data_IF_521708573280
#
_entry.id   IF_521708573280
#
_cell.length_a   1.000
_cell.length_b   1.000
_cell.length_c   1.000
_cell.angle_alpha   90.00
_cell.angle_beta   90.00
_cell.angle_gamma   90.00
#
_symmetry.space_group_name_H-M   'P 1'
#
loop_
_entity.id
_entity.type
_entity.pdbx_description
1 polymer ?
#
# COMPACT_ATOMS: atom_id res chain seq x y z
N UNK A 1 19.73 -35.98 34.76
CA UNK A 1 20.77 -34.93 34.39
C UNK A 1 19.97 -34.31 32.73
N UNK A 2 20.12 -33.25 32.62
CA UNK A 2 19.30 -32.42 31.67
C UNK A 2 20.58 -31.55 30.75
N UNK A 3 21.23 -31.63 29.88
CA UNK A 3 22.87 -31.33 29.38
C UNK A 3 21.75 -30.05 28.32
N UNK A 4 22.50 -29.05 28.67
CA UNK A 4 22.34 -27.75 27.93
C UNK A 4 22.97 -27.72 26.44
N UNK A 5 22.19 -28.04 25.43
CA UNK A 5 22.04 -27.54 23.75
C UNK A 5 22.79 -26.38 23.61
N UNK A 6 23.80 -26.68 22.94
CA UNK A 6 24.61 -25.45 22.25
C UNK A 6 24.39 -24.64 21.27
N UNK A 7 24.11 -23.02 21.19
CA UNK A 7 24.33 -22.13 20.04
C UNK A 7 23.49 -22.31 18.83
N UNK A 8 22.25 -21.93 18.79
CA UNK A 8 21.78 -21.66 17.24
C UNK A 8 21.88 -20.86 16.72
N UNK A 9 23.36 -20.17 16.59
CA UNK A 9 23.90 -19.38 15.35
C UNK A 9 24.32 -20.48 14.41
N UNK A 10 23.83 -21.39 14.19
CA UNK A 10 24.26 -21.72 12.55
C UNK A 10 22.92 -21.76 11.57
N UNK A 11 22.05 -21.13 12.03
CA UNK A 11 20.78 -21.48 11.23
C UNK A 11 20.82 -19.96 10.10
N UNK A 12 21.75 -18.75 10.49
CA UNK A 12 21.72 -17.89 9.43
C UNK A 12 22.70 -17.65 9.34
N UNK A 13 23.20 -17.60 8.22
CA UNK A 13 24.48 -17.46 7.77
C UNK A 13 24.06 -16.47 6.68
N UNK A 14 24.61 -14.95 7.15
CA UNK A 14 24.11 -13.80 6.30
C UNK A 14 25.27 -13.82 5.55
N UNK A 15 26.43 -14.10 4.39
CA UNK A 15 27.33 -13.74 3.61
C UNK A 15 27.06 -12.16 3.51
N UNK A 16 27.71 -11.38 3.83
CA UNK A 16 28.28 -10.03 3.41
C UNK A 16 29.25 -10.20 2.89
N UNK A 17 29.71 -9.83 1.24
CA UNK A 17 30.74 -9.60 0.68
C UNK A 17 30.22 -8.13 0.56
N UNK A 18 31.95 -7.01 0.91
CA UNK A 18 31.63 -5.79 0.69
C UNK A 18 33.68 -5.74 0.12
N UNK A 19 33.76 -5.56 -0.74
CA UNK A 19 35.43 -4.65 -1.04
C UNK A 19 34.79 -4.44 -2.44
N UNK A 20 34.41 -2.50 -2.93
CA UNK A 20 35.58 -2.08 -2.16
C UNK A 20 35.07 -0.66 -2.37
N UNK A 21 36.05 0.58 -1.66
CA UNK A 21 35.71 2.04 -1.83
C UNK A 21 34.43 2.60 -0.84
N UNK A 22 34.57 3.57 0.33
CA UNK A 22 35.74 4.49 0.83
C UNK A 22 35.31 5.34 1.13
N UNK A 23 35.89 6.02 2.87
CA UNK A 23 35.27 6.48 3.56
C UNK A 23 35.49 8.22 3.22
N UNK A 24 34.67 8.88 3.07
CA UNK A 24 34.62 10.52 2.85
C UNK A 24 33.98 10.60 4.25
N UNK A 25 34.54 11.57 5.18
CA UNK A 25 33.49 12.38 6.50
C UNK A 25 33.75 13.45 5.82
N UNK A 26 32.20 14.44 5.29
CA UNK A 26 32.32 15.62 5.65
C UNK A 26 31.26 16.14 6.67
N UNK A 27 31.56 16.55 7.88
CA UNK A 27 31.04 17.49 8.84
C UNK A 27 30.84 18.80 8.33
N UNK A 28 29.89 19.25 8.21
CA UNK A 28 29.48 21.28 8.29
C UNK A 28 28.29 21.24 8.05
N UNK A 29 27.19 20.96 9.47
CA UNK A 29 26.81 22.31 10.15
C UNK A 29 26.02 23.30 8.95
N UNK A 30 24.93 23.39 8.15
CA UNK A 30 23.98 25.08 8.78
C UNK A 30 22.64 24.47 8.62
N UNK A 31 21.50 24.76 9.81
CA UNK A 31 20.20 25.27 9.44
C UNK A 31 19.91 25.45 8.22
N UNK A 32 18.53 25.54 7.57
CA UNK A 32 17.32 26.45 7.41
C UNK A 32 16.32 25.76 6.91
N UNK A 33 14.99 25.86 7.80
CA UNK A 33 13.87 25.68 6.69
C UNK A 33 13.66 26.51 5.73
N UNK A 34 12.42 25.69 4.95
CA UNK A 34 11.48 26.71 4.83
C UNK A 34 10.15 25.72 4.56
N UNK A 35 9.33 25.77 5.33
CA UNK A 35 8.30 26.98 4.82
C UNK A 35 7.71 26.07 3.42
N UNK A 36 6.54 25.64 3.24
CA UNK A 36 5.56 26.01 2.57
C UNK A 36 5.71 26.17 0.93
N UNK A 37 5.93 25.82 0.21
CA UNK A 37 5.23 26.04 -1.50
C UNK A 37 4.68 24.74 -1.77
N UNK A 38 3.29 24.67 -2.17
CA UNK A 38 2.36 24.62 -2.67
C UNK A 38 2.63 23.71 -3.92
N UNK A 39 1.76 22.38 -3.35
CA UNK A 39 1.20 21.58 -4.58
C UNK A 39 0.35 22.21 -5.26
N UNK A 40 0.36 22.80 -6.26
CA UNK A 40 -0.77 23.91 -7.20
C UNK A 40 -1.36 22.32 -7.87
N UNK A 41 -3.10 22.77 -7.07
CA UNK A 41 -3.35 22.27 -8.18
C UNK A 41 -3.50 21.18 -9.23
N UNK A 42 -4.72 20.67 -7.88
CA UNK A 42 -5.55 19.39 -8.48
C UNK A 42 -6.86 20.15 -9.67
N UNK A 43 -6.53 20.52 -11.15
CA UNK A 43 -7.87 20.51 -11.92
C UNK A 43 -8.71 19.14 -11.15
N UNK A 44 -9.73 19.67 -10.63
CA UNK A 44 -10.94 19.42 -10.20
C UNK A 44 -11.88 20.42 -10.82
N UNK A 45 -11.49 20.60 -12.15
CA UNK A 45 -12.30 21.54 -13.40
C UNK A 45 -13.73 21.27 -12.59
N UNK A 46 -14.57 22.24 -12.23
CA UNK A 46 -15.93 22.12 -12.14
C UNK A 46 -16.45 21.96 -13.35
N UNK A 47 -17.17 21.04 -13.26
CA UNK A 47 -18.08 20.32 -14.65
C UNK A 47 -19.24 19.91 -13.46
N UNK A 48 -20.19 20.40 -13.84
CA UNK A 48 -21.94 20.30 -12.80
C UNK A 48 -22.42 18.83 -13.49
N UNK A 49 -22.14 17.47 -12.72
CA UNK A 49 -22.33 16.42 -13.10
C UNK A 49 -22.91 15.70 -11.99
N UNK A 50 -23.90 16.09 -10.90
CA UNK A 50 -24.16 15.24 -9.51
C UNK A 50 -24.00 13.87 -9.78
N UNK A 51 -23.55 12.72 -10.40
CA UNK A 51 -23.56 11.80 -10.62
C UNK A 51 -21.71 11.32 -10.12
N UNK A 52 -21.07 12.05 -10.43
CA UNK A 52 -19.63 12.08 -10.80
C UNK A 52 -19.25 11.97 -9.31
N UNK A 53 -19.98 12.98 -8.12
CA UNK A 53 -19.65 12.95 -7.40
C UNK A 53 -19.76 11.69 -6.28
N UNK A 54 -21.29 10.78 -6.29
CA UNK A 54 -21.17 9.31 -5.93
C UNK A 54 -20.39 8.62 -6.34
N UNK A 55 -19.84 8.64 -7.87
CA UNK A 55 -18.71 7.81 -8.14
C UNK A 55 -17.77 7.82 -7.42
N UNK A 56 -17.34 9.16 -7.53
CA UNK A 56 -15.98 9.89 -6.36
C UNK A 56 -15.84 9.11 -4.90
N UNK A 57 -16.90 9.06 -4.36
CA UNK A 57 -17.59 8.68 -2.72
C UNK A 57 -16.95 7.32 -2.72
N UNK A 58 -17.64 6.10 -4.05
CA UNK A 58 -17.66 4.58 -4.07
C UNK A 58 -16.55 4.24 -4.82
N UNK A 59 -15.34 5.12 -5.08
CA UNK A 59 -14.08 4.77 -5.48
C UNK A 59 -13.17 5.35 -4.30
N UNK A 60 -13.76 6.14 -3.45
CA UNK A 60 -12.53 6.92 -2.35
C UNK A 60 -13.25 5.31 -1.72
N UNK A 61 -14.51 4.89 -0.95
CA UNK A 61 -14.42 3.42 -0.18
C UNK A 61 -13.30 2.36 -0.79
N UNK A 62 -13.19 1.84 -2.14
CA UNK A 62 -12.81 1.07 -2.22
C UNK A 62 -10.90 0.97 -2.53
N UNK A 63 -10.39 2.31 -2.96
CA UNK A 63 -9.31 2.71 -2.34
C UNK A 63 -8.81 2.90 -1.02
N UNK A 64 -9.73 2.87 -0.21
CA UNK A 64 -9.52 2.95 1.80
C UNK A 64 -9.24 1.47 2.01
N UNK A 65 -10.58 0.44 1.26
CA UNK A 65 -10.38 -0.69 1.25
C UNK A 65 -9.21 -1.65 0.81
N UNK A 66 -8.26 -0.97 -0.39
CA UNK A 66 -6.93 -1.47 -1.10
C UNK A 66 -5.68 -1.08 -0.38
N UNK A 67 -6.22 0.17 0.93
CA UNK A 67 -4.89 0.56 1.84
C UNK A 67 -4.96 -0.38 2.93
N UNK A 68 -6.49 -0.91 3.37
CA UNK A 68 -6.51 -1.99 4.50
C UNK A 68 -5.98 -3.24 4.62
N UNK A 69 -4.63 -3.03 4.67
CA UNK A 69 -3.83 -4.49 5.09
C UNK A 69 -4.37 -6.09 5.58
N UNK A 70 -5.77 -5.76 6.11
CA UNK A 70 -6.23 -6.78 6.74
C UNK A 70 -7.09 -7.81 6.22
N UNK A 71 -7.35 -7.34 5.10
CA UNK A 71 -7.90 -8.14 3.76
C UNK A 71 -6.67 -8.77 2.80
N UNK A 72 -5.82 -8.58 3.25
CA UNK A 72 -4.46 -9.39 2.33
C UNK A 72 -3.77 -8.71 1.05
N UNK A 73 -2.56 -8.86 0.50
CA UNK A 73 -2.28 -7.80 -0.76
C UNK A 73 -3.44 -8.02 -1.62
N UNK A 74 -3.33 -6.54 -2.36
CA UNK A 74 -4.19 -6.57 -3.27
C UNK A 74 -3.23 -6.42 -4.99
N UNK A 75 -1.72 -6.25 -4.81
CA UNK A 75 -1.39 -6.80 -5.96
C UNK A 75 -1.51 -7.58 -6.87
N UNK A 76 -1.57 -7.30 -8.03
CA UNK A 76 -1.74 -8.65 -9.06
C UNK A 76 -3.24 -9.33 -9.01
N UNK A 77 -3.91 -8.66 -8.25
CA UNK A 77 -5.81 -9.30 -8.71
C UNK A 77 -6.66 -7.98 -8.63
N UNK A 78 -7.66 -8.26 -9.26
CA UNK A 78 -8.41 -7.45 -8.80
C UNK A 78 -9.31 -6.80 -7.44
N UNK A 79 -9.68 -5.71 -7.38
CA UNK A 79 -10.78 -5.56 -6.25
C UNK A 79 -11.97 -6.71 -6.02
N UNK A 80 -12.25 -7.48 -6.45
CA UNK A 80 -13.46 -8.52 -6.63
C UNK A 80 -12.80 -9.63 -6.00
N UNK A 81 -11.48 -10.35 -6.80
CA UNK A 81 -10.70 -11.21 -6.42
C UNK A 81 -9.81 -11.00 -4.62
N UNK A 82 -10.19 -9.84 -4.72
CA UNK A 82 -9.50 -9.49 -3.46
C UNK A 82 -10.46 -9.68 -2.63
N UNK A 83 -11.45 -9.16 -2.26
CA UNK A 83 -12.65 -9.61 -1.85
C UNK A 83 -13.02 -10.65 -1.52
N UNK A 84 -12.85 -11.64 -2.65
CA UNK A 84 -13.81 -13.08 -2.49
C UNK A 84 -12.70 -13.89 -2.08
N UNK A 85 -11.23 -13.38 -1.40
CA UNK A 85 -10.24 -14.02 -1.11
C UNK A 85 -10.35 -14.02 0.25
N UNK A 86 -10.81 -12.64 0.88
CA UNK A 86 -10.75 -12.16 1.97
C UNK A 86 -12.08 -12.90 3.09
N UNK A 87 -12.87 -12.83 2.14
CA UNK A 87 -14.36 -13.30 2.12
C UNK A 87 -14.00 -15.38 2.60
N UNK A 88 -13.25 -15.95 1.71
CA UNK A 88 -12.93 -17.18 2.06
C UNK A 88 -11.67 -17.61 3.10
N UNK A 89 -11.32 -16.24 3.93
CA UNK A 89 -10.20 -16.59 4.60
C UNK A 89 -10.66 -16.35 5.69
N UNK A 90 -12.11 -15.93 5.81
CA UNK A 90 -12.91 -15.61 7.31
C UNK A 90 -12.73 -14.13 7.69
N UNK A 91 -12.10 -13.33 7.22
CA UNK A 91 -12.07 -12.28 7.25
C UNK A 91 -13.08 -10.80 7.24
N UNK A 92 -13.99 -11.31 6.55
CA UNK A 92 -15.44 -10.97 6.71
C UNK A 92 -15.24 -9.30 6.30
N UNK A 93 -14.95 -9.37 5.18
CA UNK A 93 -14.65 -7.64 4.13
C UNK A 93 -16.08 -6.92 4.12
N UNK A 94 -16.23 -6.01 4.16
CA UNK A 94 -17.37 -5.15 4.00
C UNK A 94 -18.45 -5.58 2.56
N UNK A 95 -19.35 -6.29 2.82
CA UNK A 95 -20.42 -6.37 1.85
C UNK A 95 -20.74 -5.38 0.93
N UNK A 96 -20.84 -3.65 0.96
CA UNK A 96 -20.82 -2.67 0.20
C UNK A 96 -19.25 -2.42 -0.73
N UNK A 97 -18.22 -3.21 -0.16
CA UNK A 97 -17.23 -3.50 -1.38
C UNK A 97 -17.58 -4.28 -2.16
N UNK A 98 -18.18 -5.12 -1.89
CA UNK A 98 -18.82 -6.49 -3.01
C UNK A 98 -19.70 -5.67 -4.37
N UNK A 99 -20.92 -5.35 -3.66
CA UNK A 99 -21.66 -4.42 -4.38
C UNK A 99 -21.05 -3.09 -5.45
N UNK A 100 -19.97 -2.64 -4.98
CA UNK A 100 -19.30 -1.14 -5.37
C UNK A 100 -18.71 -2.01 -6.51
N UNK A 101 -17.78 -3.01 -6.51
CA UNK A 101 -17.30 -3.75 -8.09
C UNK A 101 -17.81 -4.25 -8.64
N UNK A 102 -19.35 -4.84 -8.26
CA UNK A 102 -19.96 -5.46 -9.25
C UNK A 102 -21.02 -4.50 -10.02
N UNK A 103 -20.90 -3.08 -9.13
CA UNK A 103 -21.78 -2.09 -10.31
C UNK A 103 -21.35 -1.82 -11.68
N UNK A 104 -20.06 -1.84 -11.84
CA UNK A 104 -19.38 -1.60 -13.54
C UNK A 104 -18.82 -0.29 -13.43
N UNK A 105 -19.37 0.62 -12.43
CA UNK A 105 -19.01 1.82 -12.44
C UNK A 105 -17.75 2.60 -12.01
N UNK A 106 -17.36 1.92 -11.41
CA UNK A 106 -15.48 2.12 -10.67
C UNK A 106 -14.84 1.49 -11.10
N UNK A 107 -13.35 1.16 -10.65
CA UNK A 107 -12.25 1.10 -11.57
C UNK A 107 -11.94 -0.58 -10.98
N UNK A 108 -11.77 -1.50 -11.59
CA UNK A 108 -11.94 -3.01 -10.66
C UNK A 108 -10.46 -3.04 -10.24
N UNK A 109 -9.43 -2.51 -10.88
CA UNK A 109 -7.87 -2.74 -10.37
C UNK A 109 -7.84 -1.78 -8.87
N UNK A 110 -7.22 -2.41 -8.34
CA UNK A 110 -6.07 -1.79 -7.03
C UNK A 110 -5.65 -1.05 -7.14
N UNK A 111 -5.63 0.09 -6.32
CA UNK A 111 -4.63 1.31 -6.48
C UNK A 111 -3.60 1.33 -6.44
N UNK A 112 -2.97 0.11 -6.29
CA UNK A 112 -1.24 -0.34 -6.29
C UNK A 112 -1.10 -0.94 -7.69
N UNK A 113 -2.14 -1.33 -8.77
CA UNK A 113 -1.31 -1.89 -9.49
C UNK A 113 -0.78 -0.80 -10.35
N UNK A 114 0.27 -1.44 -10.76
CA UNK A 114 1.35 -0.79 -11.97
C UNK A 114 2.52 0.09 -11.28
N UNK A 115 2.72 0.05 -10.02
CA UNK A 115 3.50 0.44 -9.57
C UNK A 115 4.94 -0.42 -9.12
N UNK A 116 5.24 -1.64 -9.80
CA UNK A 116 6.29 -2.06 -10.00
C UNK A 116 7.54 -2.19 -10.99
#
# INVERSE_FOLDING_TARGET
>A
MATPSKNMKAFYKQKKKNTTGGITKSKSSKSTKPAAADIAQLPHGVSLDLKDDDIEEEERALREFDMNMAYGPCIGITRLGRWERAQRLGLNPPKEIEKLVKSGKVKLQSLFDGRM
#
